data_IF_418393244481
#
_entry.id   IF_418393244481
#
_cell.length_a   1.000
_cell.length_b   1.000
_cell.length_c   1.000
_cell.angle_alpha   90.00
_cell.angle_beta   90.00
_cell.angle_gamma   90.00
#
_symmetry.space_group_name_H-M   'P 1'
#
loop_
_entity.id
_entity.type
_entity.pdbx_description
1 polymer ?
#
# COMPACT_ATOMS: atom_id res chain seq x y z
N UNK A 1 0.87 -2.34 -9.01
CA UNK A 1 1.00 -2.96 -10.67
C UNK A 1 1.03 -2.46 -11.77
N UNK A 2 0.66 -0.82 -11.71
CA UNK A 2 0.63 -0.23 -13.03
C UNK A 2 2.04 0.44 -13.91
N UNK A 3 3.03 0.03 -13.26
CA UNK A 3 4.51 0.41 -13.88
C UNK A 3 4.69 -0.77 -14.38
N UNK A 4 5.02 -2.41 -14.16
CA UNK A 4 5.35 -3.33 -14.42
C UNK A 4 4.82 -3.88 -15.49
N UNK A 5 3.61 -3.34 -15.14
CA UNK A 5 2.23 -3.96 -16.55
C UNK A 5 2.67 -3.01 -17.72
N UNK A 6 2.79 -1.72 -17.43
CA UNK A 6 3.31 -1.32 -18.78
C UNK A 6 4.56 -0.86 -19.27
N UNK A 7 5.56 -1.00 -18.21
CA UNK A 7 6.85 -1.71 -18.81
C UNK A 7 7.12 -3.19 -19.56
N UNK A 8 6.22 -4.40 -19.41
CA UNK A 8 5.68 -5.44 -19.77
C UNK A 8 5.09 -4.89 -21.11
N UNK A 9 3.92 -4.26 -21.26
CA UNK A 9 3.38 -3.95 -22.83
C UNK A 9 4.24 -3.43 -23.54
N UNK A 10 5.03 -2.33 -23.23
CA UNK A 10 5.38 -1.46 -23.94
C UNK A 10 7.01 -2.73 -24.88
N UNK A 11 7.61 -3.62 -24.15
CA UNK A 11 9.00 -4.58 -24.28
C UNK A 11 7.48 -5.72 -25.35
N UNK A 12 6.82 -6.28 -24.78
CA UNK A 12 5.67 -7.21 -26.14
C UNK A 12 5.49 -6.53 -27.10
N UNK A 13 5.20 -4.94 -27.23
CA UNK A 13 5.13 -4.54 -28.17
C UNK A 13 6.05 -3.85 -29.27
N UNK A 14 7.28 -4.58 -29.38
CA UNK A 14 8.69 -4.56 -30.14
C UNK A 14 8.14 -5.08 -31.45
N UNK A 15 8.62 -4.36 -32.57
CA UNK A 15 8.32 -4.89 -33.59
C UNK A 15 9.16 -5.89 -34.03
N UNK A 16 8.79 -7.03 -34.51
CA UNK A 16 9.30 -8.65 -34.87
C UNK A 16 9.94 -8.64 -35.90
N UNK A 17 10.50 -9.00 -36.97
CA UNK A 17 11.30 -8.91 -38.14
C UNK A 17 10.22 -9.89 -38.82
N UNK A 18 9.84 -10.69 -37.87
CA UNK A 18 8.64 -12.02 -38.32
C UNK A 18 7.29 -11.41 -38.58
N UNK A 19 6.51 -9.85 -37.70
CA UNK A 19 5.48 -9.30 -37.51
C UNK A 19 4.93 -9.11 -39.27
N UNK A 20 3.71 -9.39 -39.78
CA UNK A 20 3.47 -8.71 -40.45
C UNK A 20 3.30 -7.18 -40.70
N UNK A 21 3.37 -6.23 -42.36
CA UNK A 21 3.59 -5.13 -41.86
C UNK A 21 2.25 -4.36 -40.87
N UNK A 22 1.15 -4.72 -41.17
CA UNK A 22 -0.20 -4.40 -40.16
C UNK A 22 0.11 -4.81 -38.62
N UNK A 23 0.71 -5.50 -38.50
CA UNK A 23 0.87 -6.08 -37.19
C UNK A 23 2.05 -5.28 -36.26
N UNK A 24 3.14 -4.90 -37.30
CA UNK A 24 3.97 -3.61 -36.89
C UNK A 24 3.48 -2.68 -36.55
N UNK A 25 2.73 -2.16 -37.54
CA UNK A 25 2.06 -0.59 -37.25
C UNK A 25 1.06 -0.75 -36.52
N UNK A 26 0.08 -1.86 -35.63
CA UNK A 26 -0.67 -1.61 -34.88
C UNK A 26 0.38 -1.93 -33.61
N UNK A 27 1.58 -2.71 -33.43
CA UNK A 27 2.35 -2.29 -31.93
C UNK A 27 2.96 -1.52 -32.27
N UNK A 28 3.41 -0.50 -32.96
CA UNK A 28 3.93 0.85 -33.24
C UNK A 28 3.04 1.70 -32.44
N UNK A 29 1.84 1.83 -33.33
CA UNK A 29 0.74 2.54 -32.87
C UNK A 29 0.44 2.27 -31.07
N UNK A 30 0.15 1.19 -30.76
CA UNK A 30 -0.25 0.71 -28.94
C UNK A 30 1.38 1.49 -28.36
N UNK A 31 2.39 1.12 -29.28
CA UNK A 31 3.80 1.54 -28.03
C UNK A 31 3.38 3.06 -28.00
N UNK A 32 3.26 3.91 -29.14
CA UNK A 32 2.87 5.39 -28.90
C UNK A 32 2.26 5.82 -27.93
N UNK A 33 1.27 5.56 -28.18
CA UNK A 33 0.14 5.71 -27.40
C UNK A 33 0.26 5.27 -25.72
N UNK A 34 1.26 4.03 -25.15
CA UNK A 34 1.06 3.97 -23.89
C UNK A 34 2.74 4.39 -23.24
N UNK A 35 3.62 5.14 -23.85
CA UNK A 35 4.81 5.42 -23.89
C UNK A 35 4.12 6.99 -22.85
N UNK A 36 3.59 7.92 -23.65
CA UNK A 36 3.69 9.34 -22.63
C UNK A 36 2.33 8.97 -21.54
N UNK A 37 1.70 8.13 -21.45
CA UNK A 37 0.39 7.69 -20.22
C UNK A 37 1.78 7.35 -18.67
N UNK A 38 1.11 8.08 -18.06
CA UNK A 38 1.80 7.70 -16.56
C UNK A 38 3.20 8.77 -16.63
N UNK A 39 3.44 9.39 -17.68
CA UNK A 39 4.66 10.29 -17.14
C UNK A 39 4.09 11.85 -16.62
N UNK A 40 3.34 12.14 -16.89
CA UNK A 40 2.84 13.37 -16.15
C UNK A 40 1.64 13.18 -15.19
N UNK A 41 1.79 14.21 -13.72
CA UNK A 41 2.67 14.70 -12.99
C UNK A 41 3.82 13.51 -12.74
N UNK A 42 5.03 14.58 -12.46
CA UNK A 42 6.00 13.58 -11.81
C UNK A 42 5.74 12.79 -10.47
N UNK A 43 5.24 13.43 -9.66
CA UNK A 43 4.39 13.01 -8.46
C UNK A 43 3.71 11.74 -8.66
N UNK A 44 2.55 11.72 -9.42
CA UNK A 44 2.24 10.35 -10.13
C UNK A 44 3.20 9.09 -10.42
N UNK A 45 4.07 9.29 -10.99
CA UNK A 45 5.43 8.96 -11.53
C UNK A 45 5.91 8.33 -9.96
N UNK A 46 6.22 8.95 -9.08
CA UNK A 46 7.10 8.65 -8.01
C UNK A 46 5.88 7.74 -7.05
N UNK A 47 4.63 8.43 -7.22
CA UNK A 47 3.57 7.80 -6.58
C UNK A 47 3.62 5.96 -6.56
N UNK A 48 3.75 5.57 -8.07
CA UNK A 48 3.59 4.64 -8.65
C UNK A 48 4.63 3.77 -8.72
N UNK A 49 6.37 4.73 -8.74
CA UNK A 49 7.29 3.65 -8.47
C UNK A 49 7.21 3.60 -6.94
N UNK A 50 7.31 4.21 -6.08
CA UNK A 50 6.60 3.77 -4.16
C UNK A 50 6.06 2.64 -4.16
N UNK A 51 4.56 2.29 -4.90
CA UNK A 51 3.83 1.45 -4.73
C UNK A 51 4.35 -0.31 -5.08
N UNK A 52 5.07 0.22 -6.53
CA UNK A 52 5.90 -1.06 -7.18
C UNK A 52 6.90 -1.34 -6.22
N UNK A 53 7.71 -1.03 -5.38
CA UNK A 53 8.60 -0.95 -4.36
C UNK A 53 8.26 -1.78 -3.20
N UNK A 54 6.80 -1.26 -2.78
CA UNK A 54 6.36 -1.87 -1.50
C UNK A 54 5.48 -3.56 -2.05
N UNK A 55 5.34 -3.24 -3.24
CA UNK A 55 4.54 -4.91 -3.99
C UNK A 55 5.85 -5.70 -3.79
N UNK A 56 5.96 -6.78 -3.15
CA UNK A 56 6.80 -7.91 -3.03
C UNK A 56 7.07 -8.82 -4.21
N UNK A 57 5.91 -8.70 -5.02
CA UNK A 57 5.66 -9.29 -6.96
C UNK A 57 6.98 -8.67 -7.60
N UNK A 58 7.11 -7.26 -7.17
CA UNK A 58 7.65 -6.28 -8.20
C UNK A 58 9.45 -5.42 -7.72
N UNK A 59 9.24 -6.07 -6.66
CA UNK A 59 10.11 -5.19 -5.47
C UNK A 59 11.72 -5.00 -6.18
N UNK A 60 12.14 -5.99 -7.25
CA UNK A 60 13.73 -6.31 -7.43
C UNK A 60 13.47 -4.76 -8.47
N UNK A 61 12.22 -4.07 -9.07
CA UNK A 61 12.42 -2.87 -9.88
C UNK A 61 13.60 -3.35 -11.24
N UNK A 62 13.43 -4.90 -11.69
CA UNK A 62 14.85 -4.94 -12.47
C UNK A 62 14.58 -4.53 -13.76
N UNK A 63 13.72 -4.36 -14.68
CA UNK A 63 13.40 -3.06 -15.26
C UNK A 63 13.62 -1.75 -15.58
N UNK A 64 14.17 -1.26 -14.42
CA UNK A 64 14.24 0.27 -13.97
C UNK A 64 15.72 0.45 -13.77
N UNK A 65 16.37 1.56 -14.14
CA UNK A 65 18.09 2.39 -13.53
C UNK A 65 18.10 1.92 -12.29
N UNK A 66 19.60 1.77 -11.98
CA UNK A 66 19.78 1.37 -10.74
C UNK A 66 19.81 2.60 -9.86
N UNK A 67 20.19 4.13 -10.63
CA UNK A 67 19.83 5.24 -9.79
C UNK A 67 18.81 5.48 -9.35
N UNK A 68 18.10 5.30 -9.93
CA UNK A 68 16.27 5.29 -9.68
C UNK A 68 15.96 4.60 -9.22
N UNK A 69 16.15 3.32 -8.88
CA UNK A 69 15.74 2.67 -7.54
C UNK A 69 16.47 2.89 -6.58
N UNK A 70 17.55 3.35 -6.45
CA UNK A 70 18.28 3.57 -5.08
C UNK A 70 17.32 4.83 -5.01
N UNK A 71 17.28 5.79 -5.65
CA UNK A 71 16.10 6.89 -5.16
C UNK A 71 14.44 6.77 -4.55
N UNK A 72 14.18 5.54 -5.08
CA UNK A 72 12.93 5.33 -4.88
C UNK A 72 12.65 4.85 -3.71
N UNK A 73 14.03 4.08 -2.84
CA UNK A 73 14.09 3.37 -1.47
C UNK A 73 14.41 4.68 -0.62
N UNK A 74 15.28 5.41 -1.06
CA UNK A 74 15.80 6.77 -0.39
C UNK A 74 14.88 7.65 -0.09
N UNK A 75 13.47 7.94 -0.89
CA UNK A 75 12.30 8.80 -0.86
C UNK A 75 11.62 8.54 -0.34
N UNK A 76 11.68 6.70 0.21
CA UNK A 76 10.83 6.20 0.72
C UNK A 76 11.28 6.06 2.12
N UNK A 77 12.27 5.83 2.21
CA UNK A 77 12.96 6.24 3.82
C UNK A 77 12.59 7.23 4.26
N UNK A 78 12.67 8.55 3.27
CA UNK A 78 12.36 9.67 4.03
C UNK A 78 11.63 10.27 4.31
N UNK A 79 9.87 9.71 3.63
CA UNK A 79 8.54 10.19 4.00
C UNK A 79 8.17 9.07 5.31
N UNK A 80 9.23 7.79 5.47
CA UNK A 80 8.24 7.28 6.91
C UNK A 80 8.90 7.68 8.08
N UNK A 81 10.57 8.65 7.97
CA UNK A 81 10.82 9.41 8.67
C UNK A 81 9.95 10.27 9.24
N UNK A 82 9.73 10.82 8.04
CA UNK A 82 9.18 12.05 8.16
C UNK A 82 7.28 11.93 9.03
N UNK A 83 6.55 10.62 8.91
CA UNK A 83 5.39 10.06 8.96
C UNK A 83 5.71 9.79 10.44
N UNK A 84 6.73 9.99 10.97
CA UNK A 84 7.06 9.44 12.64
C UNK A 84 6.84 10.69 13.34
N UNK A 85 6.96 11.62 12.74
CA UNK A 85 7.17 12.80 13.70
C UNK A 85 5.71 13.82 13.71
N UNK A 86 4.56 12.91 12.96
CA UNK A 86 3.20 13.28 13.59
C UNK A 86 2.29 12.40 13.77
N UNK A 87 2.59 11.88 14.82
CA UNK A 87 1.51 11.17 15.93
C UNK A 87 0.92 12.45 16.51
N UNK A 88 -0.13 12.36 15.62
CA UNK A 88 -1.76 13.19 15.97
C UNK A 88 -2.58 12.35 15.08
N UNK A 89 -2.88 11.14 15.74
CA UNK A 89 -3.93 10.42 15.24
C UNK A 89 -5.29 11.10 15.87
N UNK A 90 -6.07 11.47 14.52
CA UNK A 90 -7.34 11.53 14.84
C UNK A 90 -7.92 10.14 15.00
N UNK A 91 -7.88 10.33 16.20
CA UNK A 91 -9.31 9.21 17.04
C UNK A 91 -10.39 10.04 17.01
N UNK A 92 -11.37 9.63 16.33
CA UNK A 92 -12.62 9.64 16.04
C UNK A 92 -13.02 9.84 17.39
N UNK A 93 -13.22 10.81 18.31
CA UNK A 93 -13.77 10.70 19.43
C UNK A 93 -15.64 10.46 19.51
N UNK A 94 -15.88 9.52 19.53
CA UNK A 94 -17.06 9.41 19.85
C UNK A 94 -17.32 9.12 21.57
N UNK A 95 -18.46 11.04 21.64
CA UNK A 95 -18.84 11.09 23.18
C UNK A 95 -19.62 10.32 23.59
N UNK A 96 -19.42 9.93 24.54
CA UNK A 96 -20.23 9.53 25.79
C UNK A 96 -20.08 10.27 27.10
N UNK A 97 -20.63 10.80 27.86
CA UNK A 97 -20.76 11.46 28.90
C UNK A 97 -21.34 10.43 30.22
N UNK A 98 -20.44 10.71 31.03
CA UNK A 98 -20.93 10.41 32.31
C UNK A 98 -20.87 8.79 33.50
N UNK A 99 -19.41 9.30 34.18
CA UNK A 99 -19.70 9.24 35.37
C UNK A 99 -19.27 7.45 36.40
N UNK A 100 -18.42 7.48 37.29
CA UNK A 100 -18.24 7.46 38.24
C UNK A 100 -17.18 6.47 38.95
N UNK A 101 -16.50 7.13 40.21
CA UNK A 101 -15.23 6.93 40.52
C UNK A 101 -15.79 5.77 41.29
N UNK A 102 -15.10 4.69 41.57
CA UNK A 102 -14.63 3.84 42.47
C UNK A 102 -13.12 2.76 42.05
N UNK A 103 -12.73 2.60 43.07
CA UNK A 103 -11.21 1.92 43.12
C UNK A 103 -11.01 0.35 43.39
N UNK A 104 -10.04 0.19 42.51
CA UNK A 104 -9.99 -1.20 43.06
C UNK A 104 -8.56 -1.67 42.32
N UNK A 105 -7.62 -1.80 43.37
CA UNK A 105 -6.15 -2.52 43.11
C UNK A 105 -6.18 -3.68 41.70
N UNK A 106 -5.58 -3.31 40.99
CA UNK A 106 -4.85 -4.50 40.27
C UNK A 106 -4.02 -5.28 40.59
N UNK A 107 -4.02 -6.74 40.31
CA UNK A 107 -2.64 -7.27 40.89
C UNK A 107 -1.14 -7.76 40.49
N UNK A 108 -0.07 -8.13 40.76
CA UNK A 108 1.19 -7.61 40.14
C UNK A 108 1.33 -8.41 38.77
N UNK A 109 1.47 -7.85 37.74
CA UNK A 109 2.08 -8.27 36.55
C UNK A 109 3.01 -9.07 36.66
N UNK A 110 3.02 -10.39 36.34
CA UNK A 110 3.49 -11.53 35.58
C UNK A 110 5.11 -11.23 35.76
N UNK A 111 6.32 -10.73 36.11
CA UNK A 111 7.42 -10.14 35.35
C UNK A 111 8.22 -11.54 34.28
N UNK A 112 8.15 -11.99 33.26
CA UNK A 112 8.44 -12.71 32.30
C UNK A 112 9.87 -12.99 33.19
N UNK A 113 10.16 -14.42 33.47
CA UNK A 113 11.31 -14.90 34.29
C UNK A 113 12.42 -14.52 33.52
N UNK A 114 12.23 -15.11 32.13
CA UNK A 114 13.28 -14.89 31.20
C UNK A 114 14.15 -13.14 30.79
N UNK A 115 13.33 -11.95 31.55
CA UNK A 115 13.83 -10.65 31.23
C UNK A 115 14.82 -10.09 32.60
N UNK A 116 14.45 -11.40 34.08
CA UNK A 116 14.91 -11.23 35.14
C UNK A 116 16.27 -11.64 35.39
N UNK A 117 16.34 -12.42 34.30
CA UNK A 117 17.42 -13.86 34.48
C UNK A 117 18.45 -13.10 33.63
N UNK A 118 18.25 -12.61 32.47
CA UNK A 118 19.39 -12.07 31.24
C UNK A 118 19.06 -10.77 30.86
N UNK A 119 18.50 -9.84 31.26
CA UNK A 119 17.47 -8.43 30.96
C UNK A 119 19.03 -7.20 31.32
N UNK A 120 20.03 -7.77 32.28
CA UNK A 120 21.16 -6.61 32.66
C UNK A 120 22.85 -7.28 31.78
N UNK A 121 22.72 -8.91 31.97
CA UNK A 121 23.67 -9.50 31.37
C UNK A 121 24.48 -9.46 30.13
N UNK A 122 22.76 -9.20 29.20
CA UNK A 122 22.76 -9.18 27.16
C UNK A 122 21.94 -8.07 26.62
N UNK A 123 21.59 -6.65 27.49
CA UNK A 123 21.47 -5.82 26.70
C UNK A 123 22.46 -4.56 26.27
N UNK A 124 22.63 -4.90 25.22
CA UNK A 124 23.38 -3.82 24.16
C UNK A 124 22.77 -3.02 24.69
N UNK A 125 23.30 -1.64 24.87
CA UNK A 125 22.71 -0.45 24.83
C UNK A 125 23.28 -0.36 23.33
N UNK A 126 22.21 -0.78 22.48
CA UNK A 126 21.62 -0.17 21.14
C UNK A 126 21.36 1.11 21.05
N UNK A 127 22.80 2.11 21.41
CA UNK A 127 22.23 3.84 20.79
C UNK A 127 21.60 3.88 19.03
N UNK A 128 20.67 3.26 18.91
CA UNK A 128 20.50 3.46 17.48
C UNK A 128 19.31 5.03 17.21
N UNK A 129 19.69 5.71 16.35
CA UNK A 129 18.13 6.58 16.17
C UNK A 129 17.22 5.91 15.45
N UNK A 130 16.18 6.82 15.64
CA UNK A 130 15.20 6.00 15.35
C UNK A 130 15.32 6.29 13.33
N UNK A 131 15.73 6.92 13.20
CA UNK A 131 16.18 7.09 11.50
C UNK A 131 17.22 5.90 11.33
N UNK A 132 17.86 5.16 12.22
CA UNK A 132 19.24 4.39 11.79
C UNK A 132 18.59 2.94 12.13
N UNK A 133 17.22 2.80 12.77
CA UNK A 133 16.44 1.46 12.60
C UNK A 133 15.71 1.30 11.42
N UNK A 134 14.80 2.79 11.03
CA UNK A 134 14.47 2.78 9.74
C UNK A 134 14.85 2.46 8.22
N UNK A 135 16.08 2.80 8.71
CA UNK A 135 17.00 2.52 7.40
C UNK A 135 17.73 0.84 7.24
N UNK A 136 17.82 0.60 8.66
CA UNK A 136 18.43 -1.13 8.54
C UNK A 136 16.91 -1.66 8.30
N UNK A 137 15.51 -1.44 8.61
CA UNK A 137 14.43 -1.85 8.26
C UNK A 137 14.59 -2.00 6.81
N UNK A 138 14.61 -0.79 6.13
CA UNK A 138 14.60 -0.62 4.55
C UNK A 138 15.71 -1.71 4.11
N UNK A 139 16.78 -1.68 4.58
CA UNK A 139 17.87 -2.53 4.19
C UNK A 139 17.76 -4.19 4.24
N UNK A 140 17.32 -4.71 5.43
CA UNK A 140 16.44 -5.45 5.96
C UNK A 140 15.38 -5.95 4.83
N UNK A 141 14.47 -4.99 4.54
CA UNK A 141 13.20 -5.74 3.54
C UNK A 141 14.42 -6.08 2.06
N UNK A 142 14.89 -5.03 1.78
CA UNK A 142 15.78 -5.21 0.23
C UNK A 142 16.43 -6.39 -0.12
N UNK A 143 17.32 -6.51 1.24
CA UNK A 143 18.22 -8.00 1.17
C UNK A 143 17.59 -9.55 1.07
N UNK A 144 16.27 -9.13 2.64
CA UNK A 144 16.18 -10.42 2.99
C UNK A 144 14.33 -10.82 2.59
N UNK A 145 13.75 -9.40 1.61
CA UNK A 145 12.22 -10.17 1.90
C UNK A 145 12.44 -10.87 -0.04
N UNK A 146 12.34 -12.26 0.31
CA UNK A 146 12.23 -12.86 -0.99
C UNK A 146 10.63 -12.64 -1.53
N UNK A 147 10.96 -12.22 -3.24
CA UNK A 147 9.47 -12.10 -3.88
C UNK A 147 8.35 -13.30 -3.76
N UNK A 148 7.24 -12.52 -3.83
CA UNK A 148 6.19 -13.75 -3.21
C UNK A 148 5.99 -14.08 -5.07
N UNK A 149 4.51 -15.32 -5.27
CA UNK A 149 4.06 -15.48 -6.64
C UNK A 149 2.91 -14.75 -6.87
N UNK A 150 3.39 -14.50 -8.04
CA UNK A 150 2.02 -13.34 -8.68
C UNK A 150 0.77 -14.21 -8.31
N UNK A 151 0.10 -14.89 -7.89
CA UNK A 151 -0.91 -15.82 -6.79
C UNK A 151 -1.32 -14.52 -5.80
N UNK A 152 -0.33 -14.72 -4.93
CA UNK A 152 -0.42 -14.28 -3.75
C UNK A 152 -0.67 -12.93 -3.33
N UNK A 153 -1.22 -12.32 -2.91
CA UNK A 153 -1.77 -11.36 -1.73
C UNK A 153 -0.38 -10.00 -1.51
N UNK A 154 -0.04 -9.23 -2.00
CA UNK A 154 0.96 -8.61 -1.18
C UNK A 154 0.24 -8.00 0.61
N UNK A 155 -0.70 -8.13 0.48
CA UNK A 155 -1.49 -7.18 1.36
C UNK A 155 -0.98 -8.06 2.81
N UNK A 156 -1.62 -9.73 2.31
CA UNK A 156 -1.05 -10.61 3.14
C UNK A 156 -0.30 -11.09 3.88
N UNK A 157 0.99 -11.10 3.35
CA UNK A 157 2.30 -11.04 3.12
C UNK A 157 2.79 -10.06 4.08
N UNK A 158 2.23 -8.44 4.32
CA UNK A 158 3.01 -6.94 4.68
C UNK A 158 1.79 -7.55 6.43
N UNK A 159 0.67 -8.34 6.09
CA UNK A 159 0.58 -8.73 7.42
C UNK A 159 0.66 -9.28 8.07
N UNK A 160 1.50 -10.76 7.78
CA UNK A 160 2.08 -11.29 8.29
C UNK A 160 3.85 -10.99 8.50
N UNK A 161 4.20 -10.15 8.10
CA UNK A 161 5.36 -9.47 8.69
C UNK A 161 5.68 -8.16 9.38
N UNK A 162 4.48 -8.00 9.52
CA UNK A 162 4.63 -6.20 10.24
C UNK A 162 5.25 -6.16 11.22
N UNK A 163 5.45 -7.59 11.85
CA UNK A 163 6.29 -7.37 13.23
C UNK A 163 7.58 -7.43 13.11
N UNK A 164 7.95 -7.64 11.79
CA UNK A 164 9.44 -7.28 11.51
C UNK A 164 9.88 -6.70 10.89
N UNK A 165 8.88 -5.92 9.79
CA UNK A 165 9.03 -4.61 8.81
C UNK A 165 7.40 -3.49 9.52
N UNK A 166 7.36 -2.90 10.59
CA UNK A 166 6.45 -2.04 11.73
C UNK A 166 6.47 -0.75 10.65
N UNK A 167 7.26 -0.23 9.98
CA UNK A 167 7.39 0.99 9.34
C UNK A 167 6.90 1.16 7.48
N UNK A 168 8.02 0.05 7.47
CA UNK A 168 7.21 -0.29 5.56
C UNK A 168 6.09 -0.45 5.69
N UNK A 169 5.34 -1.79 6.89
CA UNK A 169 4.33 -2.49 6.66
C UNK A 169 3.42 -0.95 6.45
N UNK A 170 3.27 -0.43 7.34
CA UNK A 170 2.34 1.01 7.46
C UNK A 170 2.14 1.64 6.06
N UNK A 171 3.47 1.62 5.38
CA UNK A 171 3.62 2.49 4.09
C UNK A 171 2.61 1.58 3.18
N UNK A 172 2.69 0.48 3.31
CA UNK A 172 2.66 -0.71 1.80
C UNK A 172 1.46 -1.10 1.76
N UNK A 173 0.40 -0.79 3.33
CA UNK A 173 -1.11 -0.98 3.84
C UNK A 173 -1.80 0.23 2.93
N UNK A 174 -1.34 1.71 3.09
CA UNK A 174 -1.49 2.57 2.28
C UNK A 174 -1.07 2.92 1.01
N UNK A 175 -0.08 3.00 0.44
CA UNK A 175 0.33 2.81 -1.26
C UNK A 175 -0.92 1.60 -1.56
N UNK A 176 -0.60 0.76 -1.17
CA UNK A 176 -1.65 -1.04 -2.02
C UNK A 176 -3.13 -0.76 -1.52
N UNK A 177 -3.43 -0.17 -0.65
CA UNK A 177 -4.87 0.12 -0.55
C UNK A 177 -5.88 0.49 -1.98
N UNK A 178 -4.68 1.55 -2.57
CA UNK A 178 -5.54 2.40 -3.61
C UNK A 178 -5.61 1.60 -4.49
N UNK A 179 -6.64 1.63 -4.81
CA UNK A 179 -7.47 1.19 -6.19
C UNK A 179 -6.66 1.67 -7.61
N UNK A 180 -5.99 0.70 -8.69
CA UNK A 180 -5.85 0.50 -10.04
C UNK A 180 -6.57 1.58 -11.04
N UNK A 181 -7.84 1.63 -10.70
CA UNK A 181 -8.93 1.50 -11.82
C UNK A 181 -10.27 2.55 -11.10
N UNK A 182 -11.27 2.80 -11.93
CA UNK A 182 -12.36 3.43 -11.32
C UNK A 182 -13.59 2.01 -11.28
N UNK A 183 -13.12 0.87 -11.65
CA UNK A 183 -13.78 0.07 -11.81
C UNK A 183 -14.78 -0.33 -10.45
N UNK A 184 -14.29 -0.84 -9.09
CA UNK A 184 -15.09 -0.51 -8.23
C UNK A 184 -15.63 0.47 -7.57
N UNK A 185 -15.49 1.54 -8.09
CA UNK A 185 -16.54 2.82 -7.80
C UNK A 185 -18.01 3.07 -9.19
N UNK A 186 -17.71 2.42 -9.84
CA UNK A 186 -18.35 1.72 -11.03
C UNK A 186 -19.81 0.99 -10.58
N UNK A 187 -18.90 -0.54 -9.90
CA UNK A 187 -19.73 -1.53 -8.69
C UNK A 187 -20.33 -0.88 -8.22
N UNK A 188 -19.91 -0.01 -7.28
CA UNK A 188 -20.72 0.88 -6.82
C UNK A 188 -21.46 1.50 -7.00
N UNK A 189 -21.95 2.11 -8.18
CA UNK A 189 -22.70 3.09 -9.04
C UNK A 189 -23.56 2.44 -9.69
N UNK A 190 -23.12 0.97 -10.41
CA UNK A 190 -24.57 0.06 -10.72
C UNK A 190 -24.64 -0.57 -9.89
N UNK A 191 -24.58 -0.73 -8.36
CA UNK A 191 -25.80 -1.22 -7.78
C UNK A 191 -26.61 -0.14 -7.53
N UNK A 192 -25.94 0.90 -6.95
CA UNK A 192 -26.82 2.29 -6.45
C UNK A 192 -28.12 2.70 -8.01
N UNK A 193 -27.47 2.11 -9.35
CA UNK A 193 -28.59 2.20 -10.37
C UNK A 193 -29.42 1.25 -10.05
N UNK A 194 -29.41 0.37 -9.49
CA UNK A 194 -30.09 -1.04 -9.37
C UNK A 194 -31.08 -0.49 -8.51
N UNK A 195 -31.03 0.30 -7.50
CA UNK A 195 -31.53 0.86 -6.40
C UNK A 195 -32.28 2.02 -6.47
N UNK A 196 -31.98 2.86 -7.29
CA UNK A 196 -32.93 4.37 -7.71
C UNK A 196 -33.33 3.99 -9.52
N UNK A 197 -34.38 3.18 -8.87
CA UNK A 197 -35.25 2.37 -10.34
C UNK A 197 -36.39 3.58 -10.36
N UNK A 198 -36.41 3.47 -11.81
CA UNK A 198 -37.66 4.35 -12.38
C UNK A 198 -38.81 4.59 -11.53
N UNK A 199 -39.29 3.48 -10.67
CA UNK A 199 -40.30 3.26 -9.88
C UNK A 199 -40.34 3.06 -8.18
N UNK A 200 -38.66 4.06 -8.29
CA UNK A 200 -38.22 4.27 -7.03
C UNK A 200 -37.43 5.61 -7.50
N UNK A 201 -38.10 6.48 -7.67
CA UNK A 201 -37.24 8.25 -8.13
C UNK A 201 -37.70 9.06 -7.20
N UNK A 202 -38.60 9.06 -6.46
CA UNK A 202 -38.94 9.70 -5.16
C UNK A 202 -37.86 9.53 -3.61
N UNK A 203 -36.64 8.49 -3.72
CA UNK A 203 -35.87 8.77 -2.70
C UNK A 203 -34.99 9.94 -2.59
N UNK A 204 -34.81 10.53 -1.64
CA UNK A 204 -33.85 11.21 -1.55
C UNK A 204 -32.70 11.17 -1.51
N UNK A 205 -31.71 11.72 -1.79
CA UNK A 205 -29.53 11.69 -1.80
C UNK A 205 -29.36 10.73 -0.87
N UNK A 206 -30.16 11.28 0.83
CA UNK A 206 -29.39 10.46 1.32
C UNK A 206 -29.83 9.51 2.07
N UNK A 207 -31.20 9.25 1.11
CA UNK A 207 -31.53 7.50 1.54
C UNK A 207 -30.64 6.73 0.17
N UNK A 208 -30.64 7.58 -0.59
CA UNK A 208 -29.74 6.06 -1.67
C UNK A 208 -28.15 5.97 -0.67
N UNK A 209 -27.70 6.95 -0.49
CA UNK A 209 -26.38 7.14 0.30
C UNK A 209 -26.27 5.46 1.49
N UNK A 210 -27.22 6.18 2.43
CA UNK A 210 -27.43 5.06 3.49
C UNK A 210 -28.14 3.61 2.84
N UNK A 211 -29.01 3.58 1.85
CA UNK A 211 -29.19 2.40 1.04
C UNK A 211 -28.04 1.59 -0.11
N UNK A 212 -27.15 2.20 -0.61
CA UNK A 212 -26.22 1.67 -1.13
C UNK A 212 -24.78 1.43 -0.10
N UNK A 213 -24.98 2.16 0.89
CA UNK A 213 -23.89 1.81 2.13
C UNK A 213 -24.27 0.35 2.53
N UNK A 214 -25.25 0.40 2.80
CA UNK A 214 -25.91 -1.16 3.62
C UNK A 214 -25.61 -2.16 2.67
N UNK A 215 -25.94 -2.17 1.71
CA UNK A 215 -26.05 -2.94 0.30
C UNK A 215 -24.37 -3.74 0.25
N UNK A 216 -23.83 -2.67 0.05
CA UNK A 216 -22.00 -2.99 -0.01
C UNK A 216 -21.48 -3.71 1.42
N UNK A 217 -22.14 -3.56 2.29
CA UNK A 217 -22.09 -4.02 3.67
C UNK A 217 -22.78 -5.06 4.16
N UNK A 218 -23.90 -4.99 3.54
CA UNK A 218 -24.86 -6.66 3.99
C UNK A 218 -23.62 -7.80 3.35
N UNK A 219 -23.35 -8.91 3.78
CA UNK A 219 -22.86 -9.79 3.34
C UNK A 219 -24.08 -11.22 3.29
#
# INVERSE_FOLDING_TARGET
MILPLKTWILQSMAPSMEDSTITQDVKTAIKEDLQHRYTSPPTLQDYLRRSTALDLRFKSLSYMDPALRQRTYSDLTTEIVSSLGTEDCDEGQATELTGANLDSSSPPQKKLAMAELFGETFASKDNKTPVDIIKEEVASYLLKANSITVDSDPLTWWKSNECKYPHIATMARCYLAVPGSSVPSERVFSTAGDIVTATRSTLSPDNVDILVFLKKNLN
#
